data_IF_266325692393
#
_entry.id   IF_266325692393
#
_cell.length_a   1.000
_cell.length_b   1.000
_cell.length_c   1.000
_cell.angle_alpha   90.00
_cell.angle_beta   90.00
_cell.angle_gamma   90.00
#
_symmetry.space_group_name_H-M   'P 1'
#
loop_
_entity.id
_entity.type
_entity.pdbx_description
1 polymer ?
#
# COMPACT_ATOMS: atom_id res chain seq x y z
N UNK A 1 28.42 50.37 51.37
CA UNK A 1 29.53 48.90 51.63
C UNK A 1 28.52 47.93 50.92
N UNK A 2 28.88 47.30 50.28
CA UNK A 2 29.14 45.51 50.01
C UNK A 2 29.49 44.97 51.48
N UNK A 3 29.13 43.69 51.18
CA UNK A 3 29.06 42.62 50.00
C UNK A 3 27.81 41.82 49.84
N UNK A 4 27.59 40.50 49.32
CA UNK A 4 28.26 39.88 48.01
C UNK A 4 27.32 39.09 47.65
N UNK A 5 27.40 38.55 46.55
CA UNK A 5 26.92 37.83 45.37
C UNK A 5 26.65 36.49 46.38
N UNK A 6 25.88 35.51 45.84
CA UNK A 6 25.18 34.11 46.02
C UNK A 6 24.58 33.93 44.97
N UNK A 7 25.22 33.82 44.05
CA UNK A 7 24.47 33.37 42.25
C UNK A 7 24.15 31.62 42.56
N UNK A 8 22.76 31.95 43.23
CA UNK A 8 21.71 30.32 43.09
C UNK A 8 22.06 29.66 42.00
N UNK A 9 21.93 28.76 41.22
CA UNK A 9 21.11 28.01 40.04
C UNK A 9 20.24 27.80 40.58
N UNK A 10 18.60 28.89 40.20
CA UNK A 10 17.30 28.17 40.39
C UNK A 10 17.04 26.74 39.28
N UNK A 11 16.31 25.78 39.83
CA UNK A 11 16.23 24.47 38.86
C UNK A 11 15.99 25.29 37.65
N UNK A 12 15.99 24.87 36.59
CA UNK A 12 15.38 25.03 34.79
C UNK A 12 14.12 24.23 35.09
N UNK A 13 13.64 24.55 34.12
CA UNK A 13 12.24 23.62 33.85
C UNK A 13 12.70 22.11 33.56
N UNK A 14 12.52 21.30 34.22
CA UNK A 14 12.66 19.85 34.09
C UNK A 14 12.09 19.22 32.78
N UNK A 15 12.81 19.42 31.38
CA UNK A 15 12.60 18.92 30.37
C UNK A 15 12.68 17.03 30.94
N UNK A 16 11.13 17.06 31.16
CA UNK A 16 11.35 15.72 31.08
C UNK A 16 11.64 14.79 29.91
N UNK A 17 12.37 13.82 30.39
CA UNK A 17 12.79 12.81 29.19
C UNK A 17 12.15 12.10 29.07
N UNK A 18 11.05 11.84 27.55
CA UNK A 18 10.10 11.03 27.40
C UNK A 18 10.51 9.71 27.16
N UNK A 19 9.76 8.65 28.51
CA UNK A 19 10.32 7.24 28.19
C UNK A 19 10.50 6.76 27.26
N UNK A 20 10.50 7.19 26.10
CA UNK A 20 10.90 6.30 24.62
C UNK A 20 12.24 6.45 24.09
N UNK A 21 13.11 6.68 24.58
CA UNK A 21 14.94 6.45 23.87
C UNK A 21 15.61 5.30 24.34
N UNK A 22 15.13 4.33 25.49
CA UNK A 22 15.60 3.34 26.15
C UNK A 22 16.01 1.98 25.46
N UNK A 23 14.73 1.98 24.26
CA UNK A 23 14.44 0.65 23.76
C UNK A 23 15.71 1.18 22.40
N UNK A 24 16.97 0.93 22.20
CA UNK A 24 17.76 0.49 21.53
C UNK A 24 19.29 0.46 21.84
N UNK A 25 20.39 -0.65 22.42
CA UNK A 25 19.82 -1.78 21.86
C UNK A 25 19.95 -2.93 23.04
N UNK A 26 18.72 -3.76 23.28
CA UNK A 26 18.43 -4.82 24.26
C UNK A 26 19.17 -5.74 24.45
N UNK A 27 20.11 -6.53 23.08
CA UNK A 27 20.29 -7.62 22.44
C UNK A 27 21.89 -7.31 22.69
N UNK A 28 22.25 -6.47 22.78
CA UNK A 28 24.09 -6.28 22.55
C UNK A 28 24.61 -6.65 24.25
N UNK A 29 23.81 -6.15 24.95
CA UNK A 29 24.47 -5.93 26.59
C UNK A 29 24.16 -7.31 27.35
N UNK A 30 23.45 -8.33 26.53
CA UNK A 30 24.16 -9.57 27.25
C UNK A 30 25.20 -10.54 26.58
N UNK A 31 26.04 -10.11 25.77
CA UNK A 31 27.58 -10.38 25.55
C UNK A 31 28.17 -10.06 27.16
N UNK A 32 28.15 -9.70 27.96
CA UNK A 32 28.61 -9.62 29.02
C UNK A 32 29.17 -10.63 29.82
N UNK A 33 27.85 -11.59 29.94
CA UNK A 33 27.68 -12.83 30.52
C UNK A 33 28.34 -14.21 29.70
N UNK A 34 28.73 -13.97 28.67
CA UNK A 34 28.38 -15.25 27.74
C UNK A 34 29.97 -15.44 27.22
N UNK A 35 30.83 -14.50 28.32
CA UNK A 35 32.64 -14.79 27.89
C UNK A 35 33.03 -16.21 28.74
N UNK A 36 32.24 -16.87 29.77
CA UNK A 36 32.26 -17.51 30.74
C UNK A 36 31.72 -19.03 30.29
N UNK A 37 31.12 -19.38 29.13
CA UNK A 37 30.63 -20.92 28.86
C UNK A 37 30.74 -21.10 27.75
N UNK A 38 31.86 -21.29 27.25
CA UNK A 38 32.15 -21.26 25.42
C UNK A 38 31.19 -22.70 24.69
N UNK A 39 29.66 -21.88 24.40
CA UNK A 39 28.82 -22.29 23.49
C UNK A 39 28.51 -21.67 22.55
N UNK A 40 29.37 -21.57 21.37
CA UNK A 40 29.16 -20.84 20.07
C UNK A 40 27.41 -21.26 19.50
N UNK A 41 27.09 -21.82 20.24
CA UNK A 41 25.82 -22.54 19.19
C UNK A 41 24.98 -21.45 19.74
N UNK A 42 24.53 -21.01 21.45
CA UNK A 42 24.00 -20.18 21.86
C UNK A 42 23.50 -18.85 21.33
N UNK A 43 25.06 -18.51 20.22
CA UNK A 43 24.83 -17.12 20.24
C UNK A 43 24.70 -16.75 18.79
N UNK A 44 24.87 -18.77 17.79
CA UNK A 44 23.74 -18.43 16.57
C UNK A 44 23.20 -18.28 16.31
N UNK A 45 22.84 -19.05 17.51
CA UNK A 45 20.76 -19.04 17.58
C UNK A 45 20.20 -17.87 17.89
N UNK A 46 20.85 -16.75 18.85
CA UNK A 46 20.22 -15.28 19.18
C UNK A 46 20.62 -14.76 17.87
N UNK A 47 21.31 -14.92 16.94
CA UNK A 47 21.47 -14.21 15.68
C UNK A 47 20.51 -14.86 14.51
N UNK A 48 20.34 -15.68 14.50
CA UNK A 48 19.53 -16.01 13.40
C UNK A 48 17.80 -15.87 14.31
N UNK A 49 17.54 -15.80 15.47
CA UNK A 49 16.07 -15.06 15.62
C UNK A 49 16.15 -13.79 15.90
N UNK A 50 17.41 -13.06 16.09
CA UNK A 50 17.20 -11.63 15.75
C UNK A 50 17.07 -11.52 14.35
N UNK A 51 17.97 -12.13 13.19
CA UNK A 51 17.40 -11.66 11.70
C UNK A 51 15.95 -12.17 11.51
N UNK A 52 15.75 -13.53 12.07
CA UNK A 52 13.98 -13.84 11.58
C UNK A 52 13.71 -12.52 12.37
N UNK A 53 13.49 -12.55 13.19
CA UNK A 53 12.39 -11.47 13.61
C UNK A 53 12.38 -10.02 12.92
N UNK A 54 13.76 -9.64 12.77
CA UNK A 54 13.91 -8.62 12.09
C UNK A 54 13.35 -8.95 9.91
N UNK A 55 13.65 -10.00 9.28
CA UNK A 55 12.76 -10.49 8.22
C UNK A 55 11.62 -10.83 8.51
N UNK A 56 10.75 -11.02 10.00
CA UNK A 56 9.17 -11.05 10.26
C UNK A 56 9.32 -9.49 10.05
N UNK A 57 9.55 -8.57 10.82
CA UNK A 57 8.93 -7.36 10.79
C UNK A 57 9.01 -6.83 9.17
N UNK A 58 9.93 -6.98 8.49
CA UNK A 58 10.41 -6.24 7.16
C UNK A 58 9.02 -7.05 6.61
N UNK A 59 8.66 -8.37 6.70
CA UNK A 59 7.59 -9.15 5.65
C UNK A 59 6.30 -8.58 6.61
N UNK A 60 6.45 -8.36 7.80
CA UNK A 60 4.69 -8.01 8.27
C UNK A 60 4.77 -5.79 8.48
N UNK A 61 5.95 -5.37 7.84
CA UNK A 61 5.66 -3.95 7.38
C UNK A 61 5.32 -3.61 6.27
N UNK A 62 5.42 -5.06 4.99
CA UNK A 62 4.86 -4.90 3.77
C UNK A 62 3.47 -5.69 4.37
N UNK A 63 3.17 -6.22 5.19
CA UNK A 63 1.60 -6.69 5.76
C UNK A 63 1.02 -5.19 6.23
N UNK A 64 1.61 -4.53 6.28
CA UNK A 64 0.68 -3.35 6.74
C UNK A 64 -0.24 -2.85 5.56
N UNK A 65 -1.16 -3.57 5.89
CA UNK A 65 -2.96 -2.99 4.84
C UNK A 65 -2.75 -1.19 4.98
N UNK A 66 -2.31 -0.71 4.12
CA UNK A 66 -2.38 0.77 4.09
C UNK A 66 -3.94 0.90 3.78
N UNK A 67 -4.13 1.83 5.11
CA UNK A 67 -5.99 1.83 4.98
C UNK A 67 -6.43 2.18 3.49
N UNK A 68 -7.82 1.11 3.17
CA UNK A 68 -7.83 1.74 1.78
C UNK A 68 -8.44 2.70 1.87
N UNK A 69 -9.11 3.14 2.71
CA UNK A 69 -9.74 4.53 3.01
C UNK A 69 -9.09 5.84 3.02
N UNK A 70 -7.87 5.71 3.84
CA UNK A 70 -6.99 7.07 3.92
C UNK A 70 -6.17 6.94 1.93
N UNK A 71 -6.01 6.11 1.23
CA UNK A 71 -5.85 6.30 0.39
C UNK A 71 -6.82 6.57 -1.07
N UNK A 72 -7.91 6.11 -0.43
CA UNK A 72 -9.51 6.62 -1.30
C UNK A 72 -9.13 8.30 -1.28
N UNK A 73 -9.22 8.79 0.03
CA UNK A 73 -8.96 10.24 0.41
C UNK A 73 -8.24 10.41 -0.81
N UNK A 74 -7.14 10.39 -0.31
CA UNK A 74 -5.74 11.13 -1.46
C UNK A 74 -6.07 11.00 -2.42
N UNK A 75 -6.48 9.46 -3.00
CA UNK A 75 -6.73 9.25 -4.77
C UNK A 75 -7.63 10.06 -5.32
N UNK A 76 -8.90 10.23 -4.26
CA UNK A 76 -9.94 11.86 -4.79
C UNK A 76 -9.40 13.30 -4.76
N UNK A 77 -8.30 13.46 -3.81
CA UNK A 77 -7.60 14.50 -3.69
C UNK A 77 -6.77 14.79 -4.90
N UNK A 78 -6.19 13.90 -6.03
CA UNK A 78 -5.68 13.74 -7.10
C UNK A 78 -4.11 13.32 -6.99
N UNK A 79 -4.14 12.67 -5.69
CA UNK A 79 -2.93 11.86 -5.62
C UNK A 79 -2.72 10.72 -6.90
N UNK A 80 -1.95 11.00 -7.89
CA UNK A 80 -1.92 9.70 -8.18
C UNK A 80 -0.89 8.71 -8.42
N UNK A 81 0.07 8.44 -7.38
CA UNK A 81 0.15 7.76 -6.57
C UNK A 81 -0.38 6.57 -5.45
N UNK A 82 -1.30 7.69 -4.71
CA UNK A 82 -1.94 6.67 -4.41
C UNK A 82 -3.15 6.32 -5.21
N UNK A 83 -3.72 6.75 -6.00
CA UNK A 83 -4.24 5.73 -7.23
C UNK A 83 -3.94 4.17 -7.71
N UNK A 84 -2.53 5.04 -8.29
CA UNK A 84 -1.74 3.35 -8.53
C UNK A 84 -1.57 2.32 -7.38
N UNK A 85 -1.31 2.97 -6.35
CA UNK A 85 -1.75 1.82 -4.93
C UNK A 85 -2.89 1.53 -4.96
N UNK A 86 -3.56 1.65 -4.68
CA UNK A 86 -5.28 1.23 -5.23
C UNK A 86 -5.81 0.33 -6.18
N UNK A 87 -5.02 0.46 -7.43
CA UNK A 87 -5.21 -0.38 -8.41
C UNK A 87 -4.48 -1.62 -8.30
N UNK A 88 -3.17 -1.03 -7.79
CA UNK A 88 -2.29 -2.48 -7.27
C UNK A 88 -2.90 -3.20 -6.12
N UNK A 89 -3.35 -3.07 -5.13
CA UNK A 89 -4.17 -3.21 -4.30
C UNK A 89 -4.94 -4.27 -4.65
N UNK A 90 -5.96 -3.47 -5.74
CA UNK A 90 -6.60 -4.45 -6.19
C UNK A 90 -6.83 -5.74 -7.25
N UNK A 91 -5.49 -5.48 -7.82
CA UNK A 91 -5.02 -6.58 -8.83
C UNK A 91 -4.48 -7.31 -7.74
N UNK A 92 -3.73 -7.27 -6.25
CA UNK A 92 -3.53 -8.65 -5.59
C UNK A 92 -4.60 -9.49 -4.54
N UNK A 93 -5.49 -8.42 -4.39
CA UNK A 93 -6.96 -8.84 -4.13
C UNK A 93 -7.96 -9.84 -5.10
N UNK A 94 -7.63 -9.73 -6.36
CA UNK A 94 -7.92 -10.28 -7.54
C UNK A 94 -7.44 -11.72 -7.71
N UNK A 95 -6.02 -11.54 -7.54
CA UNK A 95 -5.07 -12.53 -7.62
C UNK A 95 -5.14 -13.85 -6.44
N UNK A 96 -5.30 -13.19 -5.15
CA UNK A 96 -5.79 -14.15 -3.84
C UNK A 96 -7.47 -14.24 -3.88
N UNK A 97 -8.20 -14.15 -5.48
CA UNK A 97 -9.13 -14.95 -5.27
C UNK A 97 -10.24 -14.08 -4.65
N UNK A 98 -9.74 -12.84 -4.19
CA UNK A 98 -10.95 -11.49 -3.59
C UNK A 98 -11.66 -10.60 -4.46
N UNK A 99 -12.48 -10.99 -5.65
CA UNK A 99 -12.94 -10.01 -6.49
C UNK A 99 -13.59 -9.59 -6.16
N UNK A 100 -14.22 -9.61 -4.85
CA UNK A 100 -15.69 -8.36 -3.96
C UNK A 100 -14.51 -7.26 -4.02
N UNK A 101 -13.27 -7.31 -3.07
CA UNK A 101 -12.33 -6.58 -2.80
C UNK A 101 -11.99 -5.93 -3.71
N UNK A 102 -11.10 -5.87 -5.05
CA UNK A 102 -10.76 -5.87 -5.49
C UNK A 102 -11.63 -5.06 -6.38
N UNK A 103 -13.17 -5.38 -6.89
CA UNK A 103 -13.83 -4.42 -7.55
C UNK A 103 -14.26 -3.20 -6.50
N UNK A 104 -14.06 -3.18 -5.42
CA UNK A 104 -14.10 -2.10 -4.14
C UNK A 104 -13.30 -1.10 -4.36
N UNK A 105 -12.13 -1.62 -4.44
CA UNK A 105 -10.63 -0.95 -5.09
C UNK A 105 -10.81 -0.20 -6.29
N UNK A 106 -11.20 -1.05 -7.23
CA UNK A 106 -11.15 -0.13 -8.46
C UNK A 106 -12.19 0.48 -8.69
N UNK A 107 -13.12 0.85 -8.07
CA UNK A 107 -14.37 1.81 -8.05
C UNK A 107 -13.79 3.18 -7.29
N UNK A 108 -12.70 2.75 -6.43
CA UNK A 108 -12.43 4.03 -5.72
C UNK A 108 -11.38 4.46 -6.72
N UNK A 109 -10.55 4.01 -7.10
CA UNK A 109 -9.67 4.76 -8.20
C UNK A 109 -10.20 5.02 -9.46
N UNK A 110 -11.21 4.42 -10.37
CA UNK A 110 -12.35 4.83 -10.83
C UNK A 110 -13.14 6.49 -10.14
N UNK A 111 -13.16 6.54 -9.60
CA UNK A 111 -13.53 7.37 -9.09
C UNK A 111 -12.96 8.40 -8.83
N UNK A 112 -11.69 7.94 -9.17
CA UNK A 112 -10.55 9.35 -8.77
C UNK A 112 -9.99 9.71 -10.23
N UNK A 113 -10.70 9.05 -11.24
CA UNK A 113 -10.35 8.98 -12.93
C UNK A 113 -9.29 8.13 -13.46
N UNK A 114 -8.68 7.28 -12.70
CA UNK A 114 -7.87 6.21 -13.61
C UNK A 114 -8.55 5.37 -14.70
N UNK A 115 -8.06 5.84 -15.56
CA UNK A 115 -8.44 5.11 -16.64
C UNK A 115 -7.93 3.56 -17.31
N UNK A 116 -6.52 3.19 -16.23
CA UNK A 116 -6.13 1.82 -15.84
C UNK A 116 -7.31 0.89 -15.51
N UNK A 117 -8.17 1.74 -13.76
CA UNK A 117 -8.57 0.80 -13.53
C UNK A 117 -10.21 1.26 -13.52
N UNK A 118 -10.91 1.64 -14.57
CA UNK A 118 -11.99 1.57 -15.88
C UNK A 118 -11.64 0.09 -16.74
N UNK A 119 -10.80 -0.05 -17.24
CA UNK A 119 -10.12 -1.31 -18.35
C UNK A 119 -10.42 -2.25 -17.02
N UNK A 120 -9.46 -2.48 -16.30
CA UNK A 120 -9.63 -3.43 -15.28
C UNK A 120 -10.97 -4.01 -14.16
N UNK A 121 -11.68 -2.76 -13.78
CA UNK A 121 -13.15 -2.72 -13.82
C UNK A 121 -14.00 -4.14 -14.69
N UNK A 122 -14.03 -3.17 -15.74
CA UNK A 122 -14.98 -4.10 -16.83
C UNK A 122 -14.14 -5.46 -17.08
N UNK A 123 -12.82 -6.12 -17.08
CA UNK A 123 -12.41 -7.00 -17.28
C UNK A 123 -13.39 -8.23 -16.01
N UNK A 124 -13.50 -7.07 -14.68
CA UNK A 124 -14.02 -8.34 -13.20
C UNK A 124 -15.30 -8.26 -13.86
N UNK A 125 -15.97 -7.24 -14.16
CA UNK A 125 -17.64 -7.35 -14.40
C UNK A 125 -18.13 -8.12 -15.94
N UNK A 126 -16.89 -8.57 -16.91
CA UNK A 126 -17.36 -9.24 -17.88
C UNK A 126 -16.69 -10.61 -17.50
N UNK A 127 -16.11 -11.11 -16.70
CA UNK A 127 -16.21 -12.40 -15.53
C UNK A 127 -17.29 -12.90 -14.96
N UNK A 128 -17.66 -11.74 -14.34
CA UNK A 128 -19.08 -12.17 -13.45
C UNK A 128 -20.86 -12.75 -14.01
N UNK A 129 -20.46 -11.33 -15.16
CA UNK A 129 -21.82 -10.91 -15.69
C UNK A 129 -21.72 -11.22 -17.09
N UNK A 130 -20.89 -11.01 -17.76
CA UNK A 130 -20.52 -11.32 -18.88
C UNK A 130 -20.39 -9.88 -19.68
N UNK A 131 -20.23 -9.49 -20.92
CA UNK A 131 -19.61 -8.83 -21.88
C UNK A 131 -20.51 -7.78 -21.58
N UNK A 132 -21.77 -7.94 -21.83
CA UNK A 132 -22.90 -6.86 -22.03
C UNK A 132 -22.49 -5.79 -20.23
N UNK A 133 -22.36 -6.72 -19.42
CA UNK A 133 -22.35 -5.74 -17.70
C UNK A 133 -20.65 -4.97 -18.07
N UNK A 134 -20.17 -5.26 -19.15
CA UNK A 134 -18.66 -4.98 -18.89
C UNK A 134 -18.32 -3.30 -19.76
N UNK A 135 -19.47 -3.77 -20.55
CA UNK A 135 -19.32 -2.92 -22.20
C UNK A 135 -19.08 -1.04 -21.54
N UNK A 136 -20.13 -1.09 -20.72
CA UNK A 136 -19.86 0.62 -20.41
C UNK A 136 -18.67 0.96 -19.60
N UNK A 137 -17.48 0.03 -18.78
CA UNK A 137 -16.68 0.24 -18.39
C UNK A 137 -15.57 0.22 -19.21
N UNK A 138 -15.42 -0.42 -20.19
CA UNK A 138 -14.68 -0.31 -21.63
C UNK A 138 -14.56 0.64 -22.48
N UNK A 139 -16.17 1.48 -22.37
CA UNK A 139 -16.75 2.60 -23.09
C UNK A 139 -15.71 3.69 -22.74
N UNK A 140 -15.97 3.88 -21.06
CA UNK A 140 -15.72 4.77 -20.18
C UNK A 140 -13.97 4.76 -20.15
N UNK A 141 -13.03 3.81 -20.40
CA UNK A 141 -12.09 3.20 -20.77
C UNK A 141 -11.11 3.92 -21.87
N UNK A 142 -12.15 3.46 -23.51
CA UNK A 142 -11.37 3.87 -24.12
C UNK A 142 -11.85 5.75 -24.19
N UNK A 143 -12.95 6.12 -23.60
CA UNK A 143 -13.08 7.62 -23.50
C UNK A 143 -11.94 8.33 -22.93
N UNK A 144 -11.34 7.86 -21.63
CA UNK A 144 -10.38 8.17 -21.23
C UNK A 144 -9.20 8.08 -21.74
N UNK A 145 -8.86 7.29 -22.49
CA UNK A 145 -7.64 7.01 -23.94
C UNK A 145 -7.05 5.79 -23.01
N UNK A 146 -7.53 4.91 -22.24
CA UNK A 146 -6.55 3.63 -22.71
C UNK A 146 -6.21 2.91 -24.30
N UNK A 147 -5.67 2.68 -23.98
CA UNK A 147 -4.86 2.45 -25.91
C UNK A 147 -5.34 0.64 -26.53
N UNK A 148 -5.51 -0.31 -25.11
CA UNK A 148 -6.52 -1.30 -25.46
C UNK A 148 -7.94 -1.01 -25.90
N UNK A 149 -8.59 -0.53 -24.91
CA UNK A 149 -9.99 0.26 -24.93
C UNK A 149 -9.99 0.77 -26.39
N UNK A 150 -9.69 1.84 -26.50
CA UNK A 150 -9.80 2.60 -27.99
C UNK A 150 -9.78 1.75 -29.35
N UNK A 151 -8.95 0.84 -29.21
CA UNK A 151 -7.77 0.01 -30.33
C UNK A 151 -9.79 -1.23 -30.94
N UNK A 152 -10.48 -1.59 -29.27
CA UNK A 152 -11.50 -2.65 -29.42
C UNK A 152 -12.64 -1.13 -29.79
N UNK A 153 -13.07 -0.30 -29.46
CA UNK A 153 -14.11 0.48 -29.76
C UNK A 153 -13.84 1.56 -31.48
N UNK A 154 -12.55 1.25 -31.89
CA UNK A 154 -12.51 2.02 -33.10
C UNK A 154 -13.13 1.63 -34.14
N UNK A 155 -13.65 2.29 -35.45
CA UNK A 155 -13.93 2.00 -36.64
C UNK A 155 -13.56 0.48 -37.14
N UNK A 156 -14.77 -0.51 -36.95
CA UNK A 156 -14.57 -2.11 -36.96
C UNK A 156 -13.47 -2.43 -36.18
N UNK A 157 -13.61 -2.19 -34.83
CA UNK A 157 -13.39 -3.08 -33.97
C UNK A 157 -14.43 -4.20 -33.16
N UNK A 158 -13.97 -5.11 -32.38
CA UNK A 158 -15.11 -6.39 -31.47
C UNK A 158 -16.24 -6.00 -31.10
N UNK A 159 -15.85 -4.28 -30.40
CA UNK A 159 -17.19 -3.52 -29.30
C UNK A 159 -17.38 -2.41 -30.21
N UNK A 160 -17.67 -2.43 -31.25
CA UNK A 160 -18.14 -0.69 -32.07
C UNK A 160 -19.29 -0.71 -31.84
N UNK A 161 -20.47 0.24 -31.08
CA UNK A 161 -21.96 0.24 -30.98
C UNK A 161 -22.86 1.14 -32.34
N UNK A 162 -21.85 1.31 -32.88
CA UNK A 162 -22.47 1.36 -34.21
C UNK A 162 -22.30 1.04 -35.80
N UNK A 163 -21.31 -0.62 -35.15
CA UNK A 163 -21.43 -1.26 -36.31
C UNK A 163 -22.59 -2.15 -36.93
N UNK A 164 -23.55 -1.50 -37.65
CA UNK A 164 -25.09 -1.89 -37.84
C UNK A 164 -23.93 -3.49 -38.66
N UNK A 165 -25.53 -4.37 -38.03
CA UNK A 165 -25.33 -5.47 -38.21
C UNK A 165 -26.26 -5.98 -39.39
N UNK A 166 -26.07 -6.96 -40.39
CA UNK A 166 -24.89 -7.52 -41.36
C UNK A 166 -25.49 -7.08 -42.28
N UNK A 167 -24.26 -7.42 -43.65
CA UNK A 167 -24.56 -6.94 -45.22
C UNK A 167 -24.25 -9.06 -44.91
N UNK A 168 -25.00 -9.28 -46.24
CA UNK A 168 -25.26 -10.15 -47.02
C UNK A 168 -24.83 -11.28 -47.04
#
# INVERSE_FOLDING_TARGET
MGPGSGSGPGPGPGLRPGLGYFLLPAGGALSLTGVVTGNGTLISLSWIMWVLGILLLFRNRSRRAVDPRELAAAAVAGDARAVRKLRALALTARAEGRPDTAERLLRQAVKAGDVESMWELGRLVEQREGLAAAEPWFRMAAEGGHAVAKRLFRPGGALHPDGAGPTP
#
